data_IF_657301054899
#
_entry.id   IF_657301054899
#
_cell.length_a   1.000
_cell.length_b   1.000
_cell.length_c   1.000
_cell.angle_alpha   90.00
_cell.angle_beta   90.00
_cell.angle_gamma   90.00
#
_symmetry.space_group_name_H-M   'P 1'
#
loop_
_entity.id
_entity.type
_entity.pdbx_description
1 polymer ?
#
# COMPACT_ATOMS: atom_id res chain seq x y z
N UNK A 1 6.03 23.87 -13.51
CA UNK A 1 5.26 24.25 -12.11
C UNK A 1 4.62 22.99 -11.57
N UNK A 2 4.23 21.70 -12.52
CA UNK A 2 2.97 20.78 -12.18
C UNK A 2 2.94 19.52 -12.59
N UNK A 3 4.23 19.16 -11.71
CA UNK A 3 5.02 17.75 -12.34
C UNK A 3 4.92 16.62 -10.93
N UNK A 4 5.39 17.04 -10.37
CA UNK A 4 5.39 16.49 -8.84
C UNK A 4 4.05 16.42 -8.11
N UNK A 5 2.92 16.03 -8.03
CA UNK A 5 1.89 16.17 -7.26
C UNK A 5 0.93 15.02 -7.39
N UNK A 6 1.49 13.89 -8.02
CA UNK A 6 0.91 12.49 -7.92
C UNK A 6 1.63 11.55 -7.88
N UNK A 7 2.01 10.64 -6.40
CA UNK A 7 2.88 9.64 -6.31
C UNK A 7 1.90 8.65 -7.02
N UNK A 8 1.58 7.73 -8.07
CA UNK A 8 1.41 6.53 -8.29
C UNK A 8 0.93 5.22 -7.61
N UNK A 9 2.49 4.75 -7.22
CA UNK A 9 2.63 4.09 -6.03
C UNK A 9 1.56 4.05 -4.83
N UNK A 10 1.11 5.05 -4.31
CA UNK A 10 0.68 5.66 -2.67
C UNK A 10 -1.08 5.35 -4.00
N UNK A 11 -1.06 6.38 -4.79
CA UNK A 11 -2.60 5.68 -5.48
C UNK A 11 -2.91 4.27 -5.97
N UNK A 12 -2.49 3.85 -6.30
CA UNK A 12 -2.21 2.27 -6.36
C UNK A 12 -2.61 1.63 -4.65
N UNK A 13 -1.88 1.65 -4.30
CA UNK A 13 -1.85 1.35 -2.49
C UNK A 13 -3.49 1.67 -1.99
N UNK A 14 -3.63 2.71 -1.78
CA UNK A 14 -4.67 3.64 -1.09
C UNK A 14 -6.18 3.00 -1.88
N UNK A 15 -6.06 2.98 -3.13
CA UNK A 15 -7.23 2.47 -4.22
C UNK A 15 -7.35 0.88 -3.87
N UNK A 16 -6.19 -0.05 -3.78
CA UNK A 16 -6.10 -1.50 -2.94
C UNK A 16 -6.92 -1.14 -2.19
N UNK A 17 -6.60 -0.59 -0.74
CA UNK A 17 -6.74 -0.96 0.79
C UNK A 17 -8.09 -0.76 0.92
N UNK A 18 -8.83 0.65 0.49
CA UNK A 18 -10.38 1.27 -0.23
C UNK A 18 -11.35 -0.01 -0.43
N UNK A 19 -10.61 -0.45 -1.61
CA UNK A 19 -11.09 -1.28 -2.18
C UNK A 19 -11.55 -2.79 -1.39
N UNK A 20 -10.48 -3.35 -0.78
CA UNK A 20 -10.67 -4.40 0.17
C UNK A 20 -11.46 -4.03 1.30
N UNK A 21 -11.23 -2.99 1.87
CA UNK A 21 -12.48 -3.02 2.85
C UNK A 21 -13.64 -2.45 2.76
N UNK A 22 -13.73 -1.80 1.20
CA UNK A 22 -15.42 -1.57 0.81
C UNK A 22 -15.80 -3.40 0.09
N UNK A 23 -14.88 -4.36 -0.39
CA UNK A 23 -15.51 -5.49 -0.26
C UNK A 23 -15.94 -6.55 0.94
N UNK A 24 -15.20 -5.94 2.15
CA UNK A 24 -15.46 -6.72 3.48
C UNK A 24 -16.55 -6.49 3.72
N UNK A 25 -16.71 -4.74 3.89
CA UNK A 25 -18.47 -4.26 4.44
C UNK A 25 -19.33 -4.44 3.29
N UNK A 26 -19.09 -4.64 2.04
CA UNK A 26 -19.99 -5.34 1.12
C UNK A 26 -20.68 -6.72 1.58
N UNK A 27 -19.62 -7.63 1.86
CA UNK A 27 -19.49 -9.08 1.93
C UNK A 27 -20.98 -8.93 3.53
N UNK A 28 -20.37 -8.01 4.71
CA UNK A 28 -21.10 -8.42 5.86
C UNK A 28 -22.39 -7.53 5.88
N UNK A 29 -22.41 -6.65 4.95
CA UNK A 29 -23.96 -6.19 4.71
C UNK A 29 -24.72 -7.24 3.49
N UNK A 30 -24.33 -7.85 2.90
CA UNK A 30 -25.04 -8.69 2.02
C UNK A 30 -25.24 -10.19 3.31
N UNK A 31 -24.42 -10.35 4.00
CA UNK A 31 -24.81 -11.29 5.45
C UNK A 31 -25.64 -10.65 6.01
N UNK A 32 -25.86 -9.92 6.56
CA UNK A 32 -26.59 -9.40 7.48
C UNK A 32 -27.87 -8.75 6.99
N UNK A 33 -27.92 -8.88 5.40
CA UNK A 33 -29.35 -8.86 4.89
C UNK A 33 -30.34 -10.39 5.02
N UNK A 34 -29.10 -11.07 4.57
CA UNK A 34 -29.31 -12.78 4.84
C UNK A 34 -30.10 -13.62 6.03
N UNK A 35 -29.45 -12.88 7.05
CA UNK A 35 -30.14 -12.99 8.17
C UNK A 35 -30.90 -12.86 9.05
N UNK A 36 -31.17 -11.37 8.99
CA UNK A 36 -32.23 -10.70 9.51
C UNK A 36 -33.54 -9.91 8.28
N UNK A 37 -33.58 -11.28 7.28
CA UNK A 37 -34.63 -11.18 6.24
C UNK A 37 -35.95 -10.49 7.08
N UNK A 38 -36.75 -11.16 7.81
CA UNK A 38 -37.85 -11.31 8.80
C UNK A 38 -38.02 -9.90 9.03
N UNK A 39 -37.15 -9.67 9.73
CA UNK A 39 -36.92 -8.11 11.04
C UNK A 39 -36.73 -6.94 10.11
N UNK A 40 -37.36 -6.17 9.24
CA UNK A 40 -37.10 -4.90 8.46
C UNK A 40 -36.60 -3.42 9.29
N UNK A 41 -37.33 -3.58 10.68
CA UNK A 41 -36.98 -2.49 11.49
C UNK A 41 -35.61 -2.69 12.06
N UNK A 42 -34.95 -3.95 12.30
CA UNK A 42 -33.57 -4.45 12.89
C UNK A 42 -32.93 -4.07 12.00
N UNK A 43 -33.67 -5.01 9.95
CA UNK A 43 -32.28 -4.66 9.73
C UNK A 43 -31.55 -3.09 9.41
N UNK A 44 -32.62 -2.21 9.08
CA UNK A 44 -32.44 -1.37 8.82
C UNK A 44 -31.46 -0.19 10.35
N UNK A 45 -31.79 -0.84 11.42
CA UNK A 45 -30.73 -0.53 12.18
C UNK A 45 -29.37 -1.08 12.14
N UNK A 46 -28.83 -2.26 11.57
CA UNK A 46 -27.71 -3.10 12.27
C UNK A 46 -26.86 -2.53 10.84
N UNK A 47 -27.55 -1.85 9.67
CA UNK A 47 -27.25 -1.25 8.93
C UNK A 47 -26.24 -0.21 9.18
N UNK A 48 -27.34 0.59 9.83
CA UNK A 48 -26.49 1.96 10.21
C UNK A 48 -26.07 2.21 11.26
N UNK A 49 -25.61 0.43 11.54
CA UNK A 49 -24.08 0.28 13.02
C UNK A 49 -23.14 0.14 12.34
N UNK A 50 -23.45 -0.62 11.03
CA UNK A 50 -22.30 -0.97 10.18
C UNK A 50 -21.58 -0.06 9.70
N UNK A 51 -22.47 1.37 9.08
CA UNK A 51 -21.87 2.34 8.52
C UNK A 51 -21.33 2.46 9.45
N UNK A 52 -21.52 3.07 10.41
CA UNK A 52 -21.42 3.95 11.72
C UNK A 52 -19.61 3.30 12.34
N UNK A 53 -19.80 2.58 12.24
CA UNK A 53 -18.24 1.21 12.69
C UNK A 53 -17.36 1.50 11.84
N UNK A 54 -17.98 1.15 10.42
CA UNK A 54 -16.82 1.83 9.09
C UNK A 54 -16.48 3.45 8.91
N UNK A 55 -17.46 4.52 9.13
CA UNK A 55 -17.32 5.58 9.17
C UNK A 55 -15.93 6.01 9.99
N UNK A 56 -16.29 5.66 11.29
CA UNK A 56 -15.47 5.46 12.67
C UNK A 56 -14.12 5.05 12.58
N UNK A 57 -13.89 4.20 11.92
CA UNK A 57 -12.44 3.39 11.27
C UNK A 57 -11.59 4.10 10.44
N UNK A 58 -12.37 4.49 9.68
CA UNK A 58 -12.25 5.47 8.93
C UNK A 58 -11.22 6.34 9.14
N UNK A 59 -12.30 7.00 9.99
CA UNK A 59 -12.13 8.70 10.97
C UNK A 59 -10.74 8.57 11.63
N UNK A 60 -10.59 7.52 12.71
CA UNK A 60 -9.75 7.10 13.53
C UNK A 60 -8.02 6.86 12.35
N UNK A 61 -8.39 6.21 11.46
CA UNK A 61 -7.22 6.15 10.78
C UNK A 61 -6.70 7.08 9.79
N UNK A 62 -7.60 8.12 9.21
CA UNK A 62 -7.17 9.48 9.10
C UNK A 62 -6.44 10.28 10.77
N UNK A 63 -6.99 10.58 11.45
CA UNK A 63 -6.17 11.02 12.59
C UNK A 63 -5.00 10.76 12.71
N UNK A 64 -4.97 9.14 13.38
CA UNK A 64 -3.52 8.21 12.86
C UNK A 64 -2.86 8.31 11.92
N UNK A 65 -2.92 8.77 10.83
CA UNK A 65 -2.28 9.32 9.65
C UNK A 65 -1.62 11.01 9.52
N UNK A 66 -2.67 12.09 9.47
CA UNK A 66 -2.43 12.96 10.12
C UNK A 66 -2.06 13.28 10.66
N UNK A 67 -1.63 12.40 12.03
CA UNK A 67 -0.58 12.88 13.28
C UNK A 67 0.35 12.47 12.80
N UNK A 68 0.73 11.12 11.67
CA UNK A 68 2.27 11.15 11.76
C UNK A 68 2.72 11.64 10.83
N UNK A 69 1.81 12.10 9.70
CA UNK A 69 2.49 13.27 8.89
C UNK A 69 2.96 14.54 9.69
N UNK A 70 2.53 15.12 10.70
CA UNK A 70 2.33 16.23 11.06
C UNK A 70 3.97 16.22 12.34
N UNK A 71 3.79 14.83 12.78
CA UNK A 71 4.90 14.76 13.23
C UNK A 71 5.99 14.41 12.95
N UNK A 72 6.20 13.73 11.87
CA UNK A 72 7.26 13.37 10.59
C UNK A 72 7.86 14.89 9.85
N UNK A 73 7.08 15.85 9.80
CA UNK A 73 7.41 17.21 9.29
C UNK A 73 8.07 17.66 10.86
N UNK A 74 7.56 17.50 12.09
CA UNK A 74 7.96 18.93 12.84
C UNK A 74 9.22 18.54 13.41
N UNK A 75 9.02 16.76 13.41
CA UNK A 75 10.00 16.29 14.18
C UNK A 75 11.94 15.61 13.95
N UNK A 76 11.18 14.73 12.77
CA UNK A 76 11.88 13.77 12.14
C UNK A 76 12.36 14.65 10.88
N UNK A 77 12.37 15.75 10.79
CA UNK A 77 12.70 16.43 8.99
C UNK A 77 14.66 16.62 9.41
N UNK A 78 15.02 17.23 10.88
CA UNK A 78 15.84 17.72 10.94
C UNK A 78 16.79 16.62 11.97
N UNK A 79 16.61 15.62 12.59
CA UNK A 79 17.64 14.64 13.29
C UNK A 79 17.60 13.39 11.76
N UNK A 80 17.65 13.45 11.03
CA UNK A 80 18.13 12.24 9.74
C UNK A 80 18.89 12.79 9.04
N UNK A 81 18.27 14.07 8.42
CA UNK A 81 19.49 14.60 7.47
C UNK A 81 21.19 13.87 7.48
N UNK A 82 21.77 13.47 8.66
CA UNK A 82 22.63 12.92 7.71
C UNK A 82 22.68 11.16 7.81
N UNK A 83 21.65 11.01 7.49
CA UNK A 83 21.76 9.35 7.08
C UNK A 83 20.95 9.28 6.69
N UNK A 84 19.51 9.90 5.57
CA UNK A 84 19.16 9.96 4.74
C UNK A 84 18.58 8.78 3.88
N UNK A 85 20.35 8.48 2.73
CA UNK A 85 20.67 7.43 2.12
C UNK A 85 20.38 5.77 2.55
N UNK A 86 20.78 6.08 3.78
CA UNK A 86 20.87 4.21 4.53
C UNK A 86 19.56 3.97 5.11
N UNK A 87 18.35 5.41 5.63
CA UNK A 87 17.18 5.25 5.94
C UNK A 87 16.01 4.90 4.66
N UNK A 88 16.46 5.89 4.08
CA UNK A 88 15.56 5.49 2.62
C UNK A 88 15.89 4.04 1.58
N UNK A 89 17.17 3.24 1.85
CA UNK A 89 16.81 1.98 1.27
C UNK A 89 16.90 1.01 2.47
N UNK A 90 16.77 0.90 4.15
CA UNK A 90 16.21 0.40 4.91
C UNK A 90 14.64 0.42 4.56
N UNK A 91 13.95 1.12 4.67
CA UNK A 91 12.44 1.76 4.62
C UNK A 91 12.24 1.36 3.21
N UNK A 92 12.77 0.96 2.19
CA UNK A 92 12.14 0.77 0.86
C UNK A 92 12.25 -0.61 1.09
N UNK A 93 13.04 -1.08 1.29
CA UNK A 93 13.29 -2.52 1.24
C UNK A 93 12.29 -3.75 2.16
N UNK A 94 11.63 -2.91 3.19
CA UNK A 94 10.57 -3.37 4.22
C UNK A 94 9.43 -3.41 3.34
N UNK A 95 9.53 -1.91 2.71
CA UNK A 95 7.81 -1.79 2.04
C UNK A 95 7.93 -2.85 0.94
N UNK A 96 8.80 -2.87 0.19
CA UNK A 96 8.96 -4.43 -0.64
C UNK A 96 8.48 -5.67 0.01
N UNK A 97 9.08 -5.86 1.12
CA UNK A 97 8.46 -7.40 1.96
C UNK A 97 7.20 -7.41 2.03
N UNK A 98 6.58 -6.16 2.55
CA UNK A 98 5.43 -6.25 3.11
C UNK A 98 4.14 -5.86 1.43
N UNK A 99 4.54 -5.30 0.60
CA UNK A 99 3.86 -5.33 -0.65
C UNK A 99 3.61 -6.55 -0.85
N UNK A 100 5.22 -7.14 -0.77
CA UNK A 100 5.01 -8.53 -1.83
C UNK A 100 4.11 -9.52 -1.03
N UNK A 101 4.34 -9.56 0.36
CA UNK A 101 3.65 -11.17 1.28
C UNK A 101 2.16 -10.50 0.98
N UNK A 102 1.73 -8.56 1.54
CA UNK A 102 0.58 -8.50 1.13
C UNK A 102 -0.25 -9.08 -0.64
N UNK A 103 0.74 -8.46 -1.58
CA UNK A 103 0.28 -8.66 -2.97
C UNK A 103 -0.14 -10.33 -2.97
N UNK A 104 0.92 -11.30 -2.58
CA UNK A 104 0.46 -12.96 -2.59
C UNK A 104 -0.31 -12.68 -1.40
N UNK A 105 -0.71 -12.50 -0.22
CA UNK A 105 -1.87 -12.45 0.65
C UNK A 105 -3.57 -12.98 -0.21
N UNK A 106 -3.52 -11.48 -1.00
CA UNK A 106 -4.28 -10.81 -1.77
C UNK A 106 -5.15 -12.41 -2.74
N UNK A 107 -4.12 -12.64 -3.45
CA UNK A 107 -4.62 -13.95 -3.95
C UNK A 107 -5.51 -15.13 -3.56
N UNK A 108 -5.35 -15.20 -2.56
CA UNK A 108 -5.86 -16.15 -1.55
C UNK A 108 -7.12 -15.93 -1.07
N UNK A 109 -7.22 -14.34 -1.09
CA UNK A 109 -8.52 -14.05 0.07
C UNK A 109 -10.06 -14.37 -0.16
N UNK A 110 -10.11 -14.74 -1.59
CA UNK A 110 -11.58 -15.26 -2.01
C UNK A 110 -11.91 -16.88 -1.28
N UNK A 111 -11.37 -17.50 -0.82
CA UNK A 111 -10.89 -18.76 -0.05
C UNK A 111 -11.35 -18.61 1.42
N UNK A 112 -10.68 -17.73 1.98
CA UNK A 112 -10.83 -17.31 3.52
C UNK A 112 -12.00 -16.42 3.86
N UNK A 113 -12.70 -15.72 2.95
CA UNK A 113 -13.75 -15.39 2.93
C UNK A 113 -15.48 -15.90 2.79
N UNK A 114 -14.89 -16.67 2.32
CA UNK A 114 -15.96 -17.64 2.14
C UNK A 114 -15.82 -18.79 3.42
N UNK A 115 -14.47 -19.26 3.67
CA UNK A 115 -14.98 -20.02 5.41
C UNK A 115 -15.00 -19.27 6.15
N UNK A 116 -14.74 -17.69 6.15
CA UNK A 116 -15.28 -17.02 7.24
C UNK A 116 -16.58 -16.76 7.16
N UNK A 117 -17.08 -16.74 6.31
CA UNK A 117 -18.82 -16.83 5.68
C UNK A 117 -19.26 -17.81 6.27
N UNK A 118 -19.03 -19.24 6.18
CA UNK A 118 -19.36 -20.28 6.62
C UNK A 118 -19.43 -20.55 8.26
N UNK A 119 -17.88 -20.47 8.87
CA UNK A 119 -18.05 -20.32 10.35
C UNK A 119 -19.07 -19.53 11.44
N UNK A 120 -19.15 -18.40 10.96
CA UNK A 120 -19.87 -17.01 10.94
C UNK A 120 -21.31 -17.75 10.58
N UNK A 121 -21.71 -18.40 9.71
CA UNK A 121 -23.01 -18.47 9.69
C UNK A 121 -23.37 -19.84 10.52
N UNK A 122 -22.24 -20.76 10.21
CA UNK A 122 -22.31 -22.18 11.51
C UNK A 122 -22.45 -21.39 12.92
N UNK A 123 -21.21 -20.66 13.28
CA UNK A 123 -21.56 -20.04 14.84
C UNK A 123 -22.92 -19.00 15.20
N UNK A 124 -24.02 -18.45 13.94
CA UNK A 124 -24.90 -18.11 14.36
C UNK A 124 -26.28 -19.09 14.27
N UNK A 125 -26.54 -20.37 13.91
CA UNK A 125 -27.25 -21.03 13.54
C UNK A 125 -27.17 -21.71 15.07
N UNK A 126 -25.89 -21.66 15.53
CA UNK A 126 -26.31 -22.44 17.24
C UNK A 126 -27.92 -21.56 18.20
N UNK A 127 -28.59 -21.85 17.74
CA UNK A 127 -29.56 -21.17 19.17
C UNK A 127 -29.51 -21.02 20.10
N UNK A 128 -28.41 -21.70 20.90
CA UNK A 128 -28.76 -21.71 22.53
C UNK A 128 -27.53 -20.73 22.48
N UNK A 129 -26.83 -19.60 22.48
CA UNK A 129 -26.40 -18.83 23.45
C UNK A 129 -27.22 -17.74 24.01
N UNK A 130 -27.69 -18.35 25.28
CA UNK A 130 -28.26 -17.10 26.12
C UNK A 130 -26.90 -16.31 26.70
N UNK A 131 -27.49 -15.24 27.20
CA UNK A 131 -26.88 -14.00 28.00
C UNK A 131 -25.83 -13.00 27.49
N UNK A 132 -24.65 -12.81 27.60
CA UNK A 132 -23.37 -11.85 27.78
C UNK A 132 -23.03 -11.80 26.11
N UNK A 133 -23.60 -13.40 25.61
CA UNK A 133 -22.93 -13.37 24.09
C UNK A 133 -24.28 -13.09 22.88
N UNK A 134 -25.04 -12.30 23.63
CA UNK A 134 -26.48 -11.44 22.97
C UNK A 134 -26.08 -9.96 22.85
N UNK A 135 -25.61 -9.64 24.04
CA UNK A 135 -24.73 -8.00 23.98
C UNK A 135 -23.59 -8.12 22.94
N UNK A 136 -22.82 -9.48 23.09
CA UNK A 136 -21.34 -9.68 22.62
C UNK A 136 -22.32 -9.60 20.61
N UNK A 137 -23.20 -9.97 20.56
CA UNK A 137 -23.87 -10.01 19.15
C UNK A 137 -24.24 -8.86 18.79
N UNK A 138 -24.76 -8.10 19.38
CA UNK A 138 -25.35 -6.55 19.01
C UNK A 138 -24.18 -6.01 18.75
N UNK A 139 -23.12 -5.69 19.63
CA UNK A 139 -21.63 -5.24 19.76
C UNK A 139 -20.46 -5.66 18.35
N UNK A 140 -20.29 -6.91 18.55
CA UNK A 140 -19.62 -7.68 17.07
C UNK A 140 -19.95 -7.22 15.80
N UNK A 141 -21.17 -6.93 15.57
CA UNK A 141 -22.15 -6.43 14.43
C UNK A 141 -21.25 -4.82 14.19
N UNK A 142 -20.64 -4.62 14.84
CA UNK A 142 -20.44 -3.27 15.16
C UNK A 142 -18.73 -2.92 14.63
N UNK A 143 -18.15 -4.09 15.73
CA UNK A 143 -17.14 -3.80 16.24
C UNK A 143 -16.06 -4.76 14.57
N UNK A 144 -16.92 -5.51 14.35
CA UNK A 144 -15.83 -6.43 13.75
C UNK A 144 -16.12 -5.66 11.95
N UNK A 145 -16.86 -4.78 11.58
CA UNK A 145 -16.39 -3.75 10.76
C UNK A 145 -15.57 -2.83 10.60
N UNK A 146 -15.88 -2.17 12.46
CA UNK A 146 -14.55 -1.05 12.50
C UNK A 146 -13.30 -1.35 12.79
N UNK A 147 -13.05 -2.62 13.46
CA UNK A 147 -11.77 -3.35 13.84
C UNK A 147 -10.88 -3.52 12.16
N UNK A 148 -11.86 -4.24 11.20
CA UNK A 148 -11.49 -4.66 9.79
C UNK A 148 -10.80 -3.40 9.22
N UNK A 149 -11.79 -1.98 9.05
CA UNK A 149 -11.67 -0.75 8.38
C UNK A 149 -10.19 -0.52 8.93
N UNK A 150 -10.38 -0.33 10.34
CA UNK A 150 -9.19 0.01 11.39
C UNK A 150 -7.79 -0.38 10.57
N UNK A 151 -7.62 -1.85 10.60
CA UNK A 151 -6.74 -2.63 10.26
C UNK A 151 -6.62 -2.54 9.16
N UNK A 152 -7.15 -2.20 7.83
CA UNK A 152 -6.73 -1.78 6.28
C UNK A 152 -6.13 -0.95 6.60
N UNK A 153 -6.88 0.56 7.19
CA UNK A 153 -6.93 1.78 7.16
C UNK A 153 -5.48 2.23 7.68
N UNK A 154 -4.90 1.45 9.02
CA UNK A 154 -3.33 1.64 9.42
C UNK A 154 -2.75 0.94 8.99
N UNK A 155 -3.11 -0.53 8.00
CA UNK A 155 -2.20 -0.99 7.73
C UNK A 155 -1.33 -0.18 5.85
N UNK A 156 -2.34 0.63 4.64
CA UNK A 156 -2.43 1.73 3.94
C UNK A 156 -1.39 2.61 4.54
N UNK A 157 -1.63 3.48 6.12
CA UNK A 157 -0.98 4.55 6.20
C UNK A 157 0.82 4.10 6.46
N UNK A 158 0.95 2.85 6.96
CA UNK A 158 2.41 1.96 6.95
C UNK A 158 3.11 2.25 6.20
N UNK A 159 2.38 1.59 4.86
CA UNK A 159 2.95 1.85 3.63
C UNK A 159 2.85 3.08 2.67
N UNK A 160 2.18 4.62 3.23
CA UNK A 160 2.75 5.61 3.19
C UNK A 160 4.35 6.08 3.36
N UNK A 161 3.80 5.61 5.01
CA UNK A 161 5.39 6.14 5.93
C UNK A 161 6.26 5.70 5.02
N UNK A 162 6.06 3.89 4.81
CA UNK A 162 7.56 3.76 4.11
C UNK A 162 7.77 3.83 2.80
N UNK A 163 7.16 4.89 1.82
CA UNK A 163 7.08 5.19 0.33
C UNK A 163 7.29 6.88 0.73
N UNK A 164 6.85 7.49 1.25
CA UNK A 164 6.55 9.02 1.67
C UNK A 164 8.44 9.62 1.77
N UNK A 165 9.02 8.66 2.50
CA UNK A 165 10.50 9.09 2.54
C UNK A 165 11.33 9.09 1.59
N UNK A 166 11.22 8.38 0.04
CA UNK A 166 11.44 8.77 -1.42
C UNK A 166 10.95 9.34 -2.22
N UNK A 167 10.26 9.93 -2.04
CA UNK A 167 8.82 10.63 -2.67
C UNK A 167 9.02 12.10 -2.18
N UNK A 168 8.78 13.56 -3.33
CA UNK A 168 8.59 14.75 -2.37
C UNK A 168 6.70 14.85 -1.70
N UNK A 169 6.64 15.46 -0.03
CA UNK A 169 5.74 15.24 0.46
C UNK A 169 4.51 15.88 -0.24
N UNK A 170 4.72 17.00 -0.55
CA UNK A 170 3.42 17.73 -1.45
C UNK A 170 2.87 16.73 -2.26
N UNK A 171 3.34 15.76 -3.14
CA UNK A 171 2.99 14.59 -4.11
C UNK A 171 1.81 13.70 -3.24
N UNK A 172 1.64 13.31 -1.67
CA UNK A 172 1.18 12.61 -0.91
C UNK A 172 -0.54 12.54 -1.09
N UNK A 173 -0.58 14.17 -0.66
CA UNK A 173 -1.87 14.02 -0.26
C UNK A 173 -3.18 14.20 -1.53
N UNK A 174 -2.38 14.37 -2.29
CA UNK A 174 -3.88 14.84 -3.89
C UNK A 174 -3.94 13.11 -4.10
N UNK A 175 -2.44 12.12 -4.20
CA UNK A 175 -2.83 10.55 -4.70
C UNK A 175 -3.53 10.01 -3.56
N UNK A 176 -3.11 10.42 -2.46
CA UNK A 176 -4.31 9.62 -1.10
C UNK A 176 -5.92 10.29 -1.48
N UNK A 177 -6.10 11.03 -1.81
CA UNK A 177 -7.25 11.43 -1.72
C UNK A 177 -7.90 11.19 -2.67
N UNK A 178 -7.30 11.18 -3.97
CA UNK A 178 -7.52 10.48 -5.49
C UNK A 178 -7.72 8.97 -5.17
N UNK A 179 -6.69 8.49 -4.32
CA UNK A 179 -6.84 6.83 -4.66
C UNK A 179 -8.15 6.51 -3.58
N UNK A 180 -8.92 7.22 -2.37
CA UNK A 180 -9.81 6.80 -2.23
C UNK A 180 -10.84 7.41 -2.52
N UNK A 181 -11.36 8.22 -3.13
CA UNK A 181 -12.43 8.31 -3.65
C UNK A 181 -12.33 7.56 -5.00
N UNK A 182 -11.26 7.11 -5.28
CA UNK A 182 -11.92 5.93 -6.59
C UNK A 182 -11.90 4.47 -6.08
N UNK A 183 -11.40 4.56 -5.13
CA UNK A 183 -11.83 2.98 -4.38
C UNK A 183 -13.02 2.87 -3.37
N UNK A 184 -13.67 3.66 -3.00
CA UNK A 184 -14.83 4.01 -2.44
C UNK A 184 -16.21 3.95 -4.25
N UNK A 185 -16.07 4.80 -5.20
CA UNK A 185 -16.57 4.67 -6.31
C UNK A 185 -16.31 2.98 -6.57
N UNK A 186 -15.19 3.11 -6.71
CA UNK A 186 -15.38 1.28 -7.58
C UNK A 186 -15.92 0.39 -6.18
N UNK A 187 -15.73 0.63 -5.04
CA UNK A 187 -16.38 -0.10 -3.88
C UNK A 187 -18.13 0.17 -3.84
N UNK A 188 -18.66 1.15 -3.79
CA UNK A 188 -19.93 1.54 -4.43
C UNK A 188 -20.17 0.59 -5.56
N UNK A 189 -19.74 0.62 -6.64
CA UNK A 189 -20.01 0.34 -7.70
C UNK A 189 -20.30 -1.50 -7.58
N UNK A 190 -19.15 -2.37 -6.88
CA UNK A 190 -19.06 -3.64 -6.03
C UNK A 190 -20.50 -3.76 -5.67
N UNK A 191 -20.92 -3.11 -4.65
CA UNK A 191 -22.15 -2.98 -3.88
C UNK A 191 -23.53 -3.32 -4.79
N UNK A 192 -23.60 -2.25 -5.58
CA UNK A 192 -24.49 -2.11 -6.32
C UNK A 192 -24.85 -3.11 -7.60
N UNK A 193 -23.35 -4.03 -8.27
CA UNK A 193 -23.12 -4.38 -8.82
C UNK A 193 -23.11 -5.93 -9.47
N UNK A 194 -22.88 -6.48 -7.72
CA UNK A 194 -23.81 -8.18 -7.99
C UNK A 194 -23.01 -9.23 -8.43
N UNK A 195 -22.16 -8.95 -9.81
CA UNK A 195 -21.79 -9.61 -10.51
C UNK A 195 -20.49 -10.02 -10.37
N UNK A 196 -20.73 -11.32 -9.44
CA UNK A 196 -19.10 -11.74 -8.82
C UNK A 196 -18.14 -12.20 -10.04
N UNK A 197 -18.52 -12.25 -10.81
CA UNK A 197 -17.16 -12.74 -12.10
C UNK A 197 -16.04 -12.10 -12.63
N UNK A 198 -16.63 -10.66 -12.72
CA UNK A 198 -15.26 -9.46 -13.66
C UNK A 198 -14.38 -9.41 -12.35
N UNK A 199 -14.29 -9.41 -11.11
CA UNK A 199 -13.62 -8.65 -10.37
C UNK A 199 -11.99 -9.49 -10.42
N UNK A 200 -12.00 -10.74 -10.58
CA UNK A 200 -10.86 -11.60 -10.28
C UNK A 200 -9.56 -10.98 -10.98
N UNK A 201 -9.99 -10.67 -12.32
CA UNK A 201 -8.83 -9.81 -13.58
C UNK A 201 -8.68 -8.49 -13.07
N UNK A 202 -9.48 -7.61 -12.39
CA UNK A 202 -9.03 -6.23 -12.04
C UNK A 202 -8.10 -6.94 -10.66
N UNK A 203 -8.56 -7.82 -9.80
CA UNK A 203 -7.31 -7.78 -8.68
C UNK A 203 -6.20 -8.64 -8.65
N UNK A 204 -5.92 -9.06 -10.16
CA UNK A 204 -4.96 -10.15 -10.72
C UNK A 204 -3.86 -8.99 -11.67
N UNK A 205 -4.53 -8.07 -12.40
CA UNK A 205 -4.24 -7.08 -12.92
C UNK A 205 -3.96 -5.56 -12.11
N UNK A 206 -4.37 -5.42 -10.57
CA UNK A 206 -3.76 -4.93 -9.60
C UNK A 206 -2.20 -5.12 -9.36
N UNK A 207 -2.68 -6.54 -8.81
CA UNK A 207 -1.53 -6.73 -7.94
C UNK A 207 -0.25 -6.99 -8.73
N UNK A 208 -0.17 -7.38 -10.32
CA UNK A 208 0.97 -7.54 -11.05
C UNK A 208 1.40 -6.03 -11.23
N UNK A 209 1.02 -4.98 -11.79
CA UNK A 209 1.31 -3.74 -11.13
C UNK A 209 1.76 -3.67 -9.85
N UNK A 210 1.37 -3.75 -8.87
CA UNK A 210 2.26 -3.41 -7.56
C UNK A 210 3.45 -4.23 -7.78
N UNK A 211 3.35 -5.76 -8.02
CA UNK A 211 4.66 -6.38 -8.18
C UNK A 211 5.95 -5.58 -9.16
N UNK A 212 5.27 -5.29 -10.15
CA UNK A 212 6.29 -4.09 -10.91
C UNK A 212 6.83 -2.59 -10.32
N UNK A 213 5.69 -2.26 -9.26
CA UNK A 213 6.43 -0.89 -8.11
C UNK A 213 7.16 -1.65 -7.39
N UNK A 214 7.18 -2.77 -6.69
CA UNK A 214 7.86 -3.26 -5.24
C UNK A 214 9.32 -3.65 -5.83
N UNK A 215 9.07 -4.67 -7.41
CA UNK A 215 10.54 -4.73 -8.25
C UNK A 215 11.41 -3.30 -8.28
N UNK A 216 10.57 -2.41 -8.69
CA UNK A 216 11.59 -1.07 -8.85
C UNK A 216 11.99 -0.23 -7.67
N UNK A 217 10.91 -0.56 -6.79
CA UNK A 217 11.15 -0.26 -4.83
C UNK A 217 12.34 -1.22 -4.88
N UNK A 218 12.61 -2.27 -5.05
CA UNK A 218 13.89 -2.80 -4.64
C UNK A 218 14.87 -3.18 -5.49
N UNK A 219 15.18 -2.56 -6.68
CA UNK A 219 15.89 -1.76 -7.40
C UNK A 219 16.46 -0.64 -6.68
N UNK A 220 15.84 0.17 -6.30
CA UNK A 220 15.92 1.71 -5.81
C UNK A 220 16.50 1.34 -4.51
N UNK A 221 16.25 0.35 -3.75
CA UNK A 221 16.56 0.02 -2.41
C UNK A 221 18.27 -0.20 -2.19
N UNK A 222 18.34 -1.30 -3.33
CA UNK A 222 20.04 -1.58 -3.55
C UNK A 222 20.54 0.18 -3.89
N UNK A 223 20.33 0.72 -4.60
CA UNK A 223 21.00 1.80 -5.49
C UNK A 223 21.08 2.46 -4.04
N UNK A 224 20.25 2.84 -2.93
CA UNK A 224 20.35 3.59 -1.91
C UNK A 224 21.42 3.25 -1.16
N UNK A 225 21.45 2.28 -0.91
CA UNK A 225 22.56 1.22 -0.12
C UNK A 225 23.50 1.10 -0.36
N UNK A 226 23.90 1.17 -2.06
CA UNK A 226 25.34 1.16 -2.66
C UNK A 226 25.83 2.17 -2.79
N UNK A 227 24.97 3.69 -3.26
CA UNK A 227 25.34 5.14 -3.09
C UNK A 227 25.86 5.66 -1.87
N UNK A 228 24.91 4.81 -0.46
CA UNK A 228 24.95 4.89 0.90
C UNK A 228 26.78 4.44 1.45
N UNK A 229 27.37 3.08 0.89
CA UNK A 229 28.52 2.74 0.70
C UNK A 229 29.50 3.16 0.02
N UNK A 230 29.50 4.50 -1.14
CA UNK A 230 30.14 4.72 -2.01
C UNK A 230 30.70 6.19 -1.12
N UNK A 231 29.31 6.42 -0.83
CA UNK A 231 29.40 8.00 -0.01
C UNK A 231 30.35 8.29 1.51
N UNK A 232 30.57 6.69 1.83
CA UNK A 232 31.77 6.31 3.06
C UNK A 232 32.62 6.12 2.45
N UNK A 233 32.99 5.87 1.39
CA UNK A 233 34.21 5.24 1.00
C UNK A 233 35.11 6.32 0.38
N UNK A 234 34.36 7.68 -0.32
CA UNK A 234 34.48 8.65 -1.00
C UNK A 234 34.99 10.20 0.01
N UNK A 235 34.83 10.01 1.29
CA UNK A 235 34.88 11.00 2.51
C UNK A 235 33.43 11.81 2.07
N UNK A 236 32.77 11.81 0.96
CA UNK A 236 31.68 12.66 0.39
C UNK A 236 30.80 12.99 1.24
N UNK A 237 30.50 12.02 2.74
CA UNK A 237 29.65 12.45 3.60
C UNK A 237 29.97 13.52 4.49
N UNK A 238 31.52 14.26 4.09
CA UNK A 238 31.95 15.43 5.19
C UNK A 238 32.70 16.13 4.36
N UNK A 239 32.49 16.10 2.71
CA UNK A 239 32.52 16.82 1.58
C UNK A 239 31.40 17.72 1.46
N UNK A 240 31.51 18.71 1.99
CA UNK A 240 30.19 19.75 1.97
C UNK A 240 29.95 19.88 0.46
N UNK A 241 28.65 20.28 0.17
CA UNK A 241 28.44 20.08 -1.43
C UNK A 241 28.94 21.25 -2.02
N UNK A 242 30.77 21.35 -2.10
CA UNK A 242 31.14 22.09 -3.20
C UNK A 242 31.44 21.43 -4.56
N UNK A 243 30.35 22.11 -5.22
CA UNK A 243 30.38 22.43 -6.57
C UNK A 243 30.98 21.00 -7.72
N UNK A 244 30.59 21.18 -8.55
CA UNK A 244 29.98 20.26 -10.06
C UNK A 244 31.12 19.08 -10.05
N UNK A 245 30.30 18.12 -9.73
CA UNK A 245 30.75 16.95 -11.33
C UNK A 245 31.13 16.10 -10.27
N UNK A 246 31.37 15.85 -8.90
CA UNK A 246 31.56 14.26 -8.01
C UNK A 246 31.03 13.57 -8.70
N UNK A 247 31.55 11.97 -9.04
CA UNK A 247 30.76 10.99 -9.32
C UNK A 247 29.94 10.10 -8.38
N UNK A 248 28.73 10.92 -7.84
CA UNK A 248 27.94 10.12 -7.15
C UNK A 248 27.84 8.54 -6.79
N UNK A 249 28.56 7.55 -8.18
CA UNK A 249 27.92 6.31 -8.21
C UNK A 249 29.71 5.75 -7.95
N UNK A 250 29.46 4.51 -7.87
CA UNK A 250 30.76 3.34 -8.43
C UNK A 250 30.80 3.57 -9.57
N UNK A 251 31.76 3.84 -10.62
CA UNK A 251 32.65 3.72 -11.99
C UNK A 251 32.52 2.29 -12.55
N UNK A 252 32.49 0.93 -11.20
CA UNK A 252 33.13 -0.30 -11.60
C UNK A 252 31.89 -0.98 -11.37
N UNK A 253 31.12 -0.74 -10.50
CA UNK A 253 29.63 -1.60 -10.64
C UNK A 253 28.68 -1.08 -11.15
N UNK A 254 29.22 -0.09 -12.02
CA UNK A 254 28.10 0.64 -13.34
C UNK A 254 28.07 -0.35 -14.15
N UNK A 255 26.39 -0.37 -15.31
CA UNK A 255 26.59 -1.19 -16.04
C UNK A 255 25.89 0.28 -17.30
N UNK A 256 25.54 0.88 -17.10
CA UNK A 256 24.64 2.43 -18.26
C UNK A 256 25.15 3.63 -17.07
N UNK A 257 25.46 4.85 -17.48
CA UNK A 257 25.18 6.05 -17.14
C UNK A 257 24.25 6.92 -18.47
N UNK A 258 23.56 7.47 -18.62
CA UNK A 258 22.72 7.82 -19.61
C UNK A 258 22.45 9.67 -19.13
N UNK A 259 22.75 10.42 -19.83
CA UNK A 259 22.65 11.41 -19.69
C UNK A 259 21.78 12.35 -20.32
N UNK A 260 20.37 11.38 -20.79
CA UNK A 260 19.27 11.89 -21.09
C UNK A 260 18.57 10.60 -20.13
N UNK A 261 17.03 11.29 -20.09
CA UNK A 261 16.17 9.84 -19.21
C UNK A 261 16.36 10.05 -17.85
N UNK A 262 17.00 11.51 -17.18
CA UNK A 262 17.38 11.23 -15.66
C UNK A 262 15.74 11.79 -15.38
N UNK A 263 16.07 10.80 -14.21
CA UNK A 263 14.12 11.03 -13.55
C UNK A 263 14.12 11.89 -12.54
N UNK A 264 15.51 12.33 -12.08
CA UNK A 264 15.33 13.76 -10.87
C UNK A 264 15.21 15.25 -11.90
N UNK A 265 15.51 15.16 -13.04
CA UNK A 265 14.97 16.48 -14.11
C UNK A 265 13.53 16.40 -14.88
N UNK A 266 13.01 17.32 -13.89
CA UNK A 266 11.31 17.64 -13.96
C UNK A 266 10.99 18.15 -15.90
N UNK A 267 12.16 18.30 -16.34
CA UNK A 267 12.03 18.95 -18.02
C UNK A 267 12.11 17.45 -19.01
N UNK A 268 12.83 16.34 -18.61
CA UNK A 268 13.45 15.50 -18.86
C UNK A 268 12.26 14.36 -19.70
N UNK A 269 10.50 14.80 -19.32
CA UNK A 269 9.58 14.49 -20.17
C UNK A 269 9.44 12.67 -19.81
N UNK A 270 8.39 13.05 -18.23
CA UNK A 270 7.58 11.51 -18.23
C UNK A 270 8.60 10.50 -17.47
N UNK A 271 9.72 10.55 -17.18
CA UNK A 271 10.64 9.54 -16.90
C UNK A 271 10.40 9.08 -15.23
N UNK A 272 9.81 10.12 -14.83
CA UNK A 272 9.71 10.11 -12.83
C UNK A 272 8.43 8.84 -12.98
N UNK A 273 7.40 9.44 -14.10
CA UNK A 273 6.40 8.16 -13.85
C UNK A 273 7.11 6.54 -13.88
N UNK A 274 7.80 6.15 -14.85
CA UNK A 274 8.74 4.93 -14.84
C UNK A 274 9.55 4.87 -13.86
N UNK A 275 10.30 5.82 -13.39
CA UNK A 275 10.85 5.76 -12.02
C UNK A 275 10.36 5.24 -10.88
N UNK A 276 9.08 5.88 -10.26
CA UNK A 276 8.05 4.91 -10.10
C UNK A 276 7.03 3.94 -9.87
N UNK A 277 7.08 3.77 -11.48
CA UNK A 277 6.29 2.00 -11.54
C UNK A 277 7.61 1.17 -11.91
N UNK A 278 8.67 1.18 -12.41
CA UNK A 278 9.04 0.39 -12.49
C UNK A 278 10.99 0.70 -12.28
N UNK A 279 10.80 1.55 -11.26
CA UNK A 279 12.42 1.64 -11.08
C UNK A 279 13.30 2.07 -11.94
N UNK A 280 12.89 2.55 -12.98
CA UNK A 280 13.85 3.20 -13.91
C UNK A 280 14.81 4.20 -13.39
N UNK A 281 16.29 4.15 -13.65
CA UNK A 281 16.82 5.26 -13.44
C UNK A 281 17.75 5.30 -14.52
N UNK A 282 18.54 6.85 -14.78
CA UNK A 282 19.59 6.64 -15.77
C UNK A 282 20.86 6.50 -15.23
N UNK A 283 21.39 6.12 -14.08
CA UNK A 283 22.36 5.13 -13.40
C UNK A 283 21.47 3.99 -13.04
N UNK A 284 22.32 3.09 -13.80
CA UNK A 284 22.24 1.63 -13.08
C UNK A 284 23.46 0.99 -12.51
N UNK A 285 23.63 0.33 -11.62
CA UNK A 285 24.54 -0.73 -11.43
C UNK A 285 24.17 -2.00 -11.22
N UNK A 286 24.66 -3.40 -11.26
CA UNK A 286 25.12 -4.07 -11.62
C UNK A 286 23.92 -5.29 -10.30
N UNK A 287 24.33 -4.16 -9.20
CA UNK A 287 22.97 -4.44 -8.18
C UNK A 287 22.06 -4.09 -8.12
N UNK A 288 21.93 -3.05 -8.41
CA UNK A 288 20.11 -3.04 -9.03
C UNK A 288 19.46 -3.62 -10.34
N UNK A 289 20.38 -4.01 -11.31
CA UNK A 289 19.81 -4.78 -12.23
C UNK A 289 19.40 -6.26 -11.31
N UNK A 290 20.31 -6.87 -10.87
CA UNK A 290 20.54 -7.94 -10.31
C UNK A 290 19.50 -7.97 -9.19
N UNK A 291 18.66 -7.02 -8.33
CA UNK A 291 18.48 -6.64 -7.69
C UNK A 291 16.55 -7.02 -8.49
N UNK A 292 16.29 -5.94 -9.19
CA UNK A 292 15.30 -6.22 -10.13
C UNK A 292 14.64 -7.92 -10.35
N UNK A 293 15.89 -8.28 -11.38
CA UNK A 293 15.59 -9.70 -12.07
C UNK A 293 15.15 -10.78 -10.73
N UNK A 294 16.01 -11.05 -9.13
CA UNK A 294 16.27 -11.54 -8.59
C UNK A 294 14.84 -11.14 -7.95
N UNK A 295 14.13 -10.31 -7.68
CA UNK A 295 12.54 -9.89 -7.51
C UNK A 295 11.99 -11.00 -8.27
N UNK A 296 11.91 -10.42 -9.22
CA UNK A 296 11.08 -11.83 -10.31
C UNK A 296 10.76 -13.02 -9.84
N UNK A 297 12.35 -13.27 -9.94
CA UNK A 297 12.63 -14.89 -9.63
C UNK A 297 11.91 -15.43 -8.24
N UNK A 298 11.81 -14.52 -7.24
CA UNK A 298 11.73 -14.84 -6.07
C UNK A 298 10.08 -15.12 -6.24
N UNK A 299 9.12 -14.18 -7.03
CA UNK A 299 8.24 -13.96 -6.88
C UNK A 299 7.67 -15.28 -7.94
N UNK A 300 8.05 -15.31 -8.88
CA UNK A 300 7.61 -16.50 -9.98
C UNK A 300 8.03 -17.82 -9.18
N UNK A 301 8.98 -18.40 -8.47
CA UNK A 301 9.44 -19.17 -7.49
C UNK A 301 8.29 -19.68 -6.18
N UNK A 302 7.84 -18.54 -5.73
CA UNK A 302 6.86 -18.38 -4.98
C UNK A 302 5.65 -18.71 -5.81
N UNK A 303 4.93 -17.83 -6.77
CA UNK A 303 3.72 -18.66 -7.13
C UNK A 303 3.71 -20.02 -8.15
N UNK A 304 4.55 -20.36 -8.18
CA UNK A 304 5.01 -21.72 -8.51
C UNK A 304 4.72 -22.60 -7.67
N UNK A 305 5.47 -22.36 -6.55
CA UNK A 305 4.97 -23.50 -5.40
C UNK A 305 4.00 -23.60 -4.63
N UNK A 306 3.23 -22.04 -4.45
CA UNK A 306 1.82 -22.53 -4.04
C UNK A 306 0.82 -22.84 -5.16
N UNK A 307 1.02 -23.36 -6.26
CA UNK A 307 0.00 -23.72 -7.25
C UNK A 307 -0.26 -25.13 -6.74
#
# INVERSE_FOLDING_TARGET
>A
MAKDLFSIPIFFILFRETIEAAIIVSVLLSFLSQVYHNDTALHRRLRKQVWFGTLLGLLVSLCIGGAFIAVWYTVASNLWAKSEKLWEGCFSLIAVIMISVMGLAMLKTKRMQEKWKVKLANSMNDKEAKGIRAKSKKYALFLLPFITVMREGLEGLVFIGGISISEPASSIPIAAICGILAGCFVGWLLYRGGNIVKFQWFFVASTCILFLVAAGLFARAIGFLEAHVWALRTDAANAEADEEGGITFDVRTNVWYLDCCNPENPNAGGWQIFNAILGWNNVASIGTILGYVLYWLAIAVYLIFLK
#
